data_IF_082032713926
#
_entry.id   IF_082032713926
#
_cell.length_a   1.000
_cell.length_b   1.000
_cell.length_c   1.000
_cell.angle_alpha   90.00
_cell.angle_beta   90.00
_cell.angle_gamma   90.00
#
_symmetry.space_group_name_H-M   'P 1'
#
loop_
_entity.id
_entity.type
_entity.pdbx_description
1 polymer ?
#
# COMPACT_ATOMS: atom_id res chain seq x y z
N UNK A 1 -23.11 23.11 -27.26
CA UNK A 1 -21.85 23.65 -26.37
C UNK A 1 -21.99 23.34 -24.74
N UNK A 2 -23.04 22.65 -24.39
CA UNK A 2 -23.25 22.79 -22.65
C UNK A 2 -22.18 21.15 -22.48
N UNK A 3 -22.09 20.36 -23.12
CA UNK A 3 -21.66 19.19 -22.80
C UNK A 3 -19.94 18.99 -22.22
N UNK A 4 -19.33 20.02 -22.81
CA UNK A 4 -18.12 20.10 -22.48
C UNK A 4 -17.73 20.34 -20.99
N UNK A 5 -18.40 21.31 -20.42
CA UNK A 5 -18.47 21.47 -18.77
C UNK A 5 -19.00 20.86 -18.18
N UNK A 6 -19.84 20.03 -18.67
CA UNK A 6 -20.69 19.04 -17.33
C UNK A 6 -19.29 18.28 -17.81
N UNK A 7 -19.17 17.57 -18.55
CA UNK A 7 -17.84 16.71 -18.30
C UNK A 7 -16.80 16.59 -17.37
N UNK A 8 -16.16 18.27 -18.01
CA UNK A 8 -14.92 18.71 -16.99
C UNK A 8 -15.52 18.76 -15.33
N UNK A 9 -16.47 19.17 -14.86
CA UNK A 9 -17.15 19.10 -13.66
C UNK A 9 -17.41 17.59 -13.51
N UNK A 10 -17.77 16.87 -13.73
CA UNK A 10 -17.97 15.56 -13.48
C UNK A 10 -16.65 14.94 -13.34
N UNK A 11 -16.27 15.59 -13.80
CA UNK A 11 -14.57 14.38 -13.85
C UNK A 11 -13.69 15.28 -12.89
N UNK A 12 -14.05 16.37 -12.17
CA UNK A 12 -13.14 17.29 -11.30
C UNK A 12 -14.13 16.46 -10.04
N UNK A 13 -15.42 16.64 -10.07
CA UNK A 13 -16.06 15.61 -8.79
C UNK A 13 -16.14 14.24 -8.35
N UNK A 14 -15.59 13.45 -9.32
CA UNK A 14 -14.79 11.80 -9.34
C UNK A 14 -13.74 11.85 -9.00
N UNK A 15 -12.84 12.59 -9.18
CA UNK A 15 -11.58 12.58 -8.67
C UNK A 15 -11.42 12.99 -7.10
N UNK A 16 -12.42 14.34 -6.77
CA UNK A 16 -12.55 14.35 -5.29
C UNK A 16 -13.05 13.22 -4.71
N UNK A 17 -14.32 12.76 -5.04
CA UNK A 17 -14.79 11.85 -4.39
C UNK A 17 -13.73 10.68 -4.43
N UNK A 18 -13.21 10.55 -5.33
CA UNK A 18 -11.78 9.44 -5.19
C UNK A 18 -10.76 9.65 -4.17
N UNK A 19 -10.06 10.90 -4.34
CA UNK A 19 -9.01 11.57 -3.25
C UNK A 19 -9.93 11.23 -1.75
N UNK A 20 -11.23 11.61 -1.52
CA UNK A 20 -11.93 11.96 -0.29
C UNK A 20 -12.38 9.94 0.22
N UNK A 21 -12.47 9.40 -0.63
CA UNK A 21 -12.84 7.92 -0.35
C UNK A 21 -11.31 7.29 -0.10
N UNK A 22 -9.98 7.57 -0.97
CA UNK A 22 -8.60 7.59 -0.73
C UNK A 22 -8.10 7.81 1.27
N UNK A 23 -8.62 9.02 1.16
CA UNK A 23 -8.47 9.59 2.98
C UNK A 23 -9.07 8.25 3.92
N UNK A 24 -10.36 8.31 3.59
CA UNK A 24 -11.56 7.61 4.30
C UNK A 24 -10.85 6.50 4.32
N UNK A 25 -10.49 5.46 3.57
CA UNK A 25 -10.08 3.71 3.45
C UNK A 25 -8.78 3.92 4.15
N UNK A 26 -7.59 4.99 3.88
CA UNK A 26 -6.59 4.67 4.89
C UNK A 26 -5.99 5.35 6.10
N UNK A 27 -7.57 6.15 6.44
CA UNK A 27 -8.18 5.86 8.11
C UNK A 27 -8.56 4.10 8.57
N UNK A 28 -9.50 3.95 7.77
CA UNK A 28 -10.08 2.56 7.82
C UNK A 28 -8.64 1.61 7.91
N UNK A 29 -7.74 1.92 6.81
CA UNK A 29 -6.45 0.57 7.02
C UNK A 29 -5.62 1.05 8.40
N UNK A 30 -5.51 1.89 8.89
CA UNK A 30 -4.87 2.39 9.84
C UNK A 30 -5.47 1.97 11.02
N UNK A 31 -6.98 2.38 11.49
CA UNK A 31 -7.49 1.35 12.60
C UNK A 31 -7.38 0.07 12.40
N UNK A 32 -8.01 -0.85 11.32
CA UNK A 32 -7.59 -2.04 11.15
C UNK A 32 -6.54 -2.81 11.07
N UNK A 33 -5.39 -2.29 11.06
CA UNK A 33 -3.76 -2.53 11.17
C UNK A 33 -3.82 -2.71 12.75
N UNK A 34 -3.83 -1.19 13.91
CA UNK A 34 -3.67 -1.64 14.76
C UNK A 34 -4.66 -2.20 15.60
N UNK A 35 -5.84 -2.74 15.06
CA UNK A 35 -6.45 -3.38 15.76
C UNK A 35 -5.95 -4.77 15.69
N UNK A 36 -4.83 -5.22 14.43
CA UNK A 36 -4.23 -7.08 14.15
C UNK A 36 -3.06 -6.53 14.68
N UNK A 37 -2.57 -5.73 15.80
CA UNK A 37 -1.42 -5.88 16.58
C UNK A 37 -0.39 -5.56 15.68
N UNK A 38 -0.54 -4.25 14.85
CA UNK A 38 0.29 -3.26 14.37
C UNK A 38 0.79 -2.20 14.91
N UNK A 39 1.86 -1.82 14.89
CA UNK A 39 2.27 -0.04 15.29
C UNK A 39 2.68 0.45 14.36
N UNK A 40 1.19 1.43 13.89
CA UNK A 40 1.43 2.19 12.78
C UNK A 40 2.63 3.49 13.08
N UNK A 41 3.84 3.36 12.53
CA UNK A 41 4.63 4.49 12.56
C UNK A 41 5.02 5.78 11.35
N UNK A 42 4.40 5.59 10.31
CA UNK A 42 4.16 6.45 9.26
C UNK A 42 3.18 6.54 8.12
N UNK A 43 2.63 7.51 7.94
CA UNK A 43 1.39 7.58 7.06
C UNK A 43 2.09 8.35 5.82
N UNK A 44 1.56 7.72 3.99
CA UNK A 44 1.59 9.03 3.58
C UNK A 44 2.90 9.29 3.00
N UNK A 45 4.03 8.20 3.62
CA UNK A 45 5.50 8.52 3.56
C UNK A 45 5.79 8.80 2.03
N UNK A 46 6.68 10.23 1.93
CA UNK A 46 7.68 10.56 0.67
C UNK A 46 8.80 10.55 0.45
N UNK A 47 9.24 9.79 0.24
CA UNK A 47 11.27 10.15 0.30
C UNK A 47 11.27 11.18 -0.44
N UNK A 48 12.02 12.26 -0.16
CA UNK A 48 13.08 13.56 -0.10
C UNK A 48 13.00 13.71 -1.71
N UNK A 49 13.71 12.55 -2.27
CA UNK A 49 14.25 12.56 -3.71
C UNK A 49 13.32 11.84 -4.77
N UNK A 50 11.98 12.29 -4.51
CA UNK A 50 10.70 11.48 -5.21
C UNK A 50 10.66 10.24 -5.50
N UNK A 51 9.62 9.52 -5.89
CA UNK A 51 9.83 8.50 -7.19
C UNK A 51 9.11 7.41 -5.97
N UNK A 52 8.09 8.26 -5.35
CA UNK A 52 6.83 6.45 -4.73
C UNK A 52 6.62 7.11 -3.40
N UNK A 53 5.52 6.69 -3.11
CA UNK A 53 4.49 7.00 -2.15
C UNK A 53 4.34 5.70 -1.43
N UNK A 54 3.71 5.45 0.05
CA UNK A 54 3.73 4.51 0.94
C UNK A 54 2.50 4.79 1.50
N UNK A 55 1.60 4.06 2.02
CA UNK A 55 0.54 5.04 2.38
C UNK A 55 0.51 4.88 3.72
N UNK A 56 1.04 3.66 3.95
CA UNK A 56 1.31 3.47 5.87
C UNK A 56 2.41 2.35 6.18
N UNK A 57 3.25 2.95 6.51
CA UNK A 57 4.21 1.83 7.60
C UNK A 57 4.02 1.66 8.99
N UNK A 58 4.01 0.21 9.10
CA UNK A 58 3.81 -0.30 10.85
C UNK A 58 4.95 -1.14 10.87
N UNK A 59 5.07 -1.49 12.17
CA UNK A 59 5.34 -2.94 12.64
C UNK A 59 4.57 -3.73 13.03
N UNK A 60 4.60 -5.47 12.38
CA UNK A 60 3.80 -6.29 12.35
C UNK A 60 5.09 -7.34 13.79
N UNK A 61 5.54 -7.07 15.05
CA UNK A 61 6.01 -7.77 15.65
C UNK A 61 7.36 -7.39 15.09
N UNK A 62 8.38 -8.19 14.90
CA UNK A 62 9.76 -7.70 13.97
C UNK A 62 9.74 -7.53 12.45
N UNK A 63 8.54 -7.50 11.98
CA UNK A 63 8.68 -7.41 10.31
C UNK A 63 7.94 -5.85 10.22
N UNK A 64 8.97 -4.75 9.56
CA UNK A 64 8.59 -3.35 8.76
C UNK A 64 7.32 -3.73 7.70
N UNK A 65 6.03 -3.56 7.78
CA UNK A 65 5.02 -3.59 6.84
C UNK A 65 5.26 -2.21 6.04
N UNK A 66 5.09 -2.90 4.78
CA UNK A 66 5.15 -1.27 3.99
C UNK A 66 3.58 -1.27 3.14
N UNK A 67 2.64 -1.06 3.22
CA UNK A 67 1.20 -1.09 3.13
C UNK A 67 0.80 0.05 2.16
N UNK A 68 0.59 -0.38 0.92
CA UNK A 68 -0.69 0.14 -0.14
C UNK A 68 -2.38 -0.15 0.26
N UNK A 69 -2.76 1.23 -0.13
CA UNK A 69 -4.54 1.10 0.57
C UNK A 69 -5.18 1.13 -0.88
N UNK A 70 -5.75 0.19 -0.89
CA UNK A 70 -7.09 0.44 -2.39
C UNK A 70 -8.17 0.10 -1.68
N UNK A 71 -8.77 1.55 -1.99
CA UNK A 71 -10.13 2.06 -1.59
C UNK A 71 -11.12 1.96 -3.04
N UNK A 72 -12.08 0.89 -2.94
CA UNK A 72 -13.20 1.11 -4.03
C UNK A 72 -14.62 1.16 -3.28
N UNK A 73 -15.49 1.52 -4.18
CA UNK A 73 -16.95 1.93 -3.94
C UNK A 73 -18.06 0.54 -3.62
N UNK A 74 -17.41 -0.21 -5.12
CA UNK A 74 -18.21 -1.48 -5.10
C UNK A 74 -17.12 -2.53 -5.49
N UNK A 75 -17.80 -4.09 -4.88
CA UNK A 75 -17.10 -5.05 -4.72
C UNK A 75 -17.19 -6.04 -6.04
N UNK A 76 -17.36 -5.51 -7.34
CA UNK A 76 -17.25 -6.02 -8.85
C UNK A 76 -15.99 -6.18 -9.25
N UNK A 77 -15.05 -6.86 -8.66
CA UNK A 77 -13.88 -6.76 -9.03
C UNK A 77 -12.51 -8.52 -8.66
N UNK A 78 -12.46 -8.90 -9.77
CA UNK A 78 -11.68 -10.54 -9.33
C UNK A 78 -9.89 -10.02 -8.75
N UNK A 79 -9.28 -10.95 -8.75
CA UNK A 79 -7.83 -11.24 -8.28
C UNK A 79 -6.97 -9.83 -8.74
N UNK A 80 -7.31 -9.89 -10.55
CA UNK A 80 -6.30 -9.39 -10.65
C UNK A 80 -5.51 -7.89 -10.71
N UNK A 81 -6.42 -7.25 -9.97
CA UNK A 81 -6.54 -5.73 -9.47
C UNK A 81 -6.44 -5.30 -7.96
N UNK A 82 -6.20 -6.75 -7.56
CA UNK A 82 -5.50 -6.95 -6.18
C UNK A 82 -4.19 -6.51 -6.03
N UNK A 83 -3.60 -7.35 -7.46
CA UNK A 83 -2.46 -7.14 -7.66
C UNK A 83 -1.94 -5.40 -7.71
N UNK A 84 -0.48 -5.31 -6.96
CA UNK A 84 0.03 -3.88 -7.60
C UNK A 84 0.85 -4.29 -9.05
N UNK A 85 0.36 -3.21 -9.84
CA UNK A 85 1.19 -3.26 -11.29
C UNK A 85 2.57 -2.68 -11.24
N UNK A 86 3.22 -3.97 -12.25
CA UNK A 86 4.95 -3.60 -11.70
C UNK A 86 5.33 -1.95 -11.29
N UNK A 87 4.97 -1.06 -12.43
CA UNK A 87 5.44 0.35 -12.25
C UNK A 87 5.52 0.84 -10.40
N UNK A 88 4.15 0.32 -9.88
CA UNK A 88 3.97 0.69 -8.57
C UNK A 88 4.64 -0.12 -7.56
N UNK A 89 4.77 -1.46 -8.09
CA UNK A 89 5.80 -1.90 -7.08
C UNK A 89 7.56 -1.51 -6.67
N UNK A 90 7.79 -1.24 -8.46
CA UNK A 90 8.97 -0.58 -7.86
C UNK A 90 9.11 1.29 -7.15
N UNK A 91 7.79 1.38 -7.54
CA UNK A 91 7.81 3.12 -6.69
C UNK A 91 7.55 2.26 -5.21
N UNK A 92 6.80 1.53 -4.67
CA UNK A 92 6.72 0.95 -3.61
C UNK A 92 8.13 0.54 -3.10
N UNK A 93 9.07 0.00 -3.72
CA UNK A 93 10.08 -0.70 -3.16
C UNK A 93 11.36 0.74 -3.15
N UNK A 94 11.47 1.24 -4.24
CA UNK A 94 12.38 2.75 -3.64
C UNK A 94 11.99 3.52 -2.64
N UNK A 95 11.08 3.70 -2.52
CA UNK A 95 10.10 4.32 -1.15
C UNK A 95 10.61 3.92 0.21
N UNK A 96 10.11 1.87 0.07
CA UNK A 96 10.64 1.38 1.02
C UNK A 96 12.27 1.00 1.66
N UNK A 97 13.22 1.24 0.35
CA UNK A 97 14.30 1.37 0.36
C UNK A 97 15.19 2.39 1.12
N UNK A 98 14.45 3.58 0.83
CA UNK A 98 14.58 4.94 1.56
C UNK A 98 14.43 4.68 2.76
N UNK A 99 13.17 4.34 3.50
CA UNK A 99 12.83 4.52 4.53
C UNK A 99 13.32 3.87 5.54
N UNK A 100 13.92 2.22 4.93
CA UNK A 100 14.19 1.47 6.30
C UNK A 100 15.84 1.89 5.86
N UNK A 101 16.57 2.17 5.21
CA UNK A 101 17.98 3.04 5.20
C UNK A 101 18.06 4.28 6.48
N UNK A 102 16.86 4.92 6.43
CA UNK A 102 17.11 6.24 6.98
C UNK A 102 16.76 5.72 8.96
N UNK A 103 16.05 4.73 8.77
CA UNK A 103 15.64 4.03 9.90
C UNK A 103 16.48 2.89 10.50
N UNK A 104 17.54 2.13 10.07
CA UNK A 104 18.55 1.65 9.93
C UNK A 104 18.01 0.36 10.35
N UNK A 105 16.96 -0.09 9.76
CA UNK A 105 16.46 -1.36 9.28
C UNK A 105 16.90 -1.85 8.26
N UNK A 106 17.00 -3.79 8.70
CA UNK A 106 17.33 -4.35 7.71
C UNK A 106 16.65 -4.64 6.58
N UNK A 107 16.71 -4.75 5.45
CA UNK A 107 15.61 -5.19 4.43
C UNK A 107 14.91 -6.21 4.66
N UNK A 108 15.91 -7.55 5.03
CA UNK A 108 15.02 -8.55 5.53
C UNK A 108 13.97 -8.70 6.61
N UNK A 109 14.23 -7.49 7.12
CA UNK A 109 13.26 -7.01 7.93
C UNK A 109 11.42 -6.76 7.75
N UNK A 110 12.03 -6.56 5.95
CA UNK A 110 10.71 -5.96 5.20
C UNK A 110 9.46 -6.58 4.45
N UNK A 111 8.65 -6.13 4.48
CA UNK A 111 7.37 -6.68 3.90
C UNK A 111 6.46 -5.80 3.01
N UNK A 112 6.19 -6.07 1.98
CA UNK A 112 5.12 -5.23 1.03
C UNK A 112 3.69 -5.82 1.02
N UNK A 113 2.40 -4.87 1.78
CA UNK A 113 1.30 -5.21 1.73
C UNK A 113 0.33 -4.93 1.50
N UNK A 114 -1.13 -5.22 1.12
CA UNK A 114 -1.80 -4.10 0.47
C UNK A 114 -3.25 -4.81 1.57
N UNK A 115 -3.96 -3.84 1.63
CA UNK A 115 -4.63 -3.47 2.80
C UNK A 115 -6.18 -2.90 1.65
N UNK A 116 -7.22 -3.93 1.22
CA UNK A 116 -8.31 -3.98 0.09
C UNK A 116 -9.37 -2.80 1.05
N UNK A 117 -10.03 -2.15 0.81
CA UNK A 117 -11.24 -1.70 1.51
C UNK A 117 -12.31 -1.37 0.16
N UNK A 118 -13.79 -1.97 0.70
CA UNK A 118 -14.41 -2.08 -0.12
C UNK A 118 -15.91 -1.56 0.79
N UNK A 119 -16.23 0.17 0.40
CA UNK A 119 -16.78 0.66 0.74
C UNK A 119 -18.40 1.02 0.59
N UNK A 120 -18.68 -0.41 0.84
CA UNK A 120 -20.09 -1.35 0.72
C UNK A 120 -20.60 -1.60 2.35
N UNK A 121 -21.96 -1.59 2.52
CA UNK A 121 -22.23 -2.04 3.69
C UNK A 121 -22.65 -3.55 3.65
N UNK A 122 -21.63 -4.13 4.85
CA UNK A 122 -20.80 -3.95 5.57
C UNK A 122 -19.26 -3.23 5.31
N UNK A 123 -18.82 -2.73 5.19
CA UNK A 123 -17.56 -2.33 4.91
C UNK A 123 -16.69 -3.67 4.84
N UNK A 124 -16.18 -3.70 3.98
CA UNK A 124 -15.55 -4.69 3.91
C UNK A 124 -14.18 -4.40 3.56
N UNK A 125 -13.20 -5.60 4.80
CA UNK A 125 -11.67 -5.03 4.70
C UNK A 125 -10.97 -6.14 4.65
N UNK A 126 -10.15 -6.34 3.71
CA UNK A 126 -9.30 -7.32 3.40
C UNK A 126 -7.61 -7.20 3.38
N UNK A 127 -6.68 -7.86 4.37
CA UNK A 127 -5.05 -7.64 4.43
C UNK A 127 -4.60 -8.43 3.93
N UNK A 128 -3.88 -8.37 2.65
CA UNK A 128 -3.32 -9.17 2.11
C UNK A 128 -1.79 -9.10 2.06
N UNK A 129 -1.40 -10.28 3.00
CA UNK A 129 -0.02 -10.27 3.22
C UNK A 129 1.34 -10.38 2.47
N UNK A 130 2.37 -9.79 2.04
CA UNK A 130 3.40 -10.52 1.71
C UNK A 130 2.94 -10.69 -0.32
N UNK A 131 2.16 -9.23 -0.56
CA UNK A 131 1.43 -9.17 -1.65
C UNK A 131 2.74 -8.71 -2.57
N UNK A 132 3.53 -8.79 -2.68
CA UNK A 132 4.68 -8.97 -3.79
C UNK A 132 5.96 -8.93 -3.29
N UNK A 133 6.97 -9.20 -3.59
CA UNK A 133 8.25 -9.30 -3.29
C UNK A 133 9.51 -8.53 -4.14
N UNK A 134 10.05 -7.63 -3.92
CA UNK A 134 11.08 -6.87 -4.66
C UNK A 134 11.97 -8.18 -5.62
N UNK A 135 11.95 -8.01 -6.72
CA UNK A 135 13.41 -9.07 -7.27
C UNK A 135 14.51 -8.15 -6.55
N UNK A 136 15.31 -9.25 -5.84
CA UNK A 136 16.59 -8.73 -5.23
C UNK A 136 17.34 -9.12 -6.37
N UNK A 137 17.84 -7.46 -6.01
CA UNK A 137 18.87 -7.15 -7.07
C UNK A 137 20.29 -8.31 -6.94
N UNK A 138 20.72 -8.78 -8.24
CA UNK A 138 22.00 -9.57 -7.88
C UNK A 138 23.04 -9.36 -7.11
N UNK A 139 23.08 -9.40 -5.81
CA UNK A 139 24.36 -8.31 -5.18
C UNK A 139 23.93 -8.28 -3.63
N UNK A 140 23.60 -8.85 -3.20
CA UNK A 140 23.45 -9.02 -1.48
C UNK A 140 23.36 -10.62 -1.49
N UNK A 141 24.44 -11.78 -0.87
CA UNK A 141 23.97 -12.60 -0.38
C UNK A 141 23.13 -13.15 0.43
N UNK A 142 21.75 -13.47 0.42
CA UNK A 142 21.17 -14.36 1.49
C UNK A 142 20.55 -15.52 1.17
N UNK A 143 21.60 -16.04 1.76
CA UNK A 143 21.15 -17.92 1.53
C UNK A 143 19.42 -18.31 2.12
N UNK A 144 18.73 -18.27 1.26
CA UNK A 144 17.58 -18.91 2.14
C UNK A 144 17.79 -20.21 2.45
N UNK A 145 18.29 -20.00 3.51
CA UNK A 145 17.81 -21.46 4.60
C UNK A 145 16.68 -21.90 4.50
N UNK A 146 16.62 -23.08 3.82
CA UNK A 146 15.34 -23.95 4.04
C UNK A 146 15.15 -24.33 5.32
N UNK A 147 13.66 -24.31 5.68
CA UNK A 147 13.31 -24.81 6.88
C UNK A 147 13.35 -26.25 6.45
N UNK A 148 14.08 -27.29 7.48
CA UNK A 148 14.00 -28.55 7.02
C UNK A 148 13.07 -28.56 8.16
N UNK A 149 12.23 -29.86 6.99
CA UNK A 149 11.13 -30.87 7.40
C UNK A 149 9.75 -30.14 8.44
#
# INVERSE_FOLDING_TARGET
MIGLVYRAADALRRRRLAADHGRWGEDLAHRYLRKHGCTVVARRYRPNSGGGEIDVIAWQGKTLIFVEVKTRATAEFGAPERAVDVEKQQHLTRAGRDYARRASIDWGQVRFDIVSIVLEKPVRIEWIQDAFRPAFGAGSGYTAGHPSQ
#
